data_IF_486643919786
#
_entry.id   IF_486643919786
#
_cell.length_a   1.000
_cell.length_b   1.000
_cell.length_c   1.000
_cell.angle_alpha   90.00
_cell.angle_beta   90.00
_cell.angle_gamma   90.00
#
_symmetry.space_group_name_H-M   'P 1'
#
loop_
_entity.id
_entity.type
_entity.pdbx_description
1 polymer ?
#
# COMPACT_ATOMS: atom_id res chain seq x y z
N UNK A 1 25.17 4.95 -1.14
CA UNK A 1 24.22 6.37 -1.35
C UNK A 1 23.54 7.13 -0.08
N UNK A 2 23.78 8.09 0.06
CA UNK A 2 22.85 9.42 0.84
C UNK A 2 21.52 9.51 0.86
N UNK A 3 21.11 9.76 1.97
CA UNK A 3 19.49 9.78 2.38
C UNK A 3 19.08 10.87 1.19
N UNK A 4 19.46 11.81 1.46
CA UNK A 4 19.82 12.79 0.13
C UNK A 4 19.32 12.19 -1.67
N UNK A 5 20.34 11.72 -1.99
CA UNK A 5 20.58 11.17 -2.96
C UNK A 5 19.33 10.05 -3.56
N UNK A 6 18.68 9.31 -2.29
CA UNK A 6 17.99 8.36 -2.15
C UNK A 6 16.46 9.17 -2.42
N UNK A 7 16.52 10.24 -1.83
CA UNK A 7 15.06 11.32 -1.78
C UNK A 7 15.13 11.29 -3.63
N UNK A 8 16.07 12.10 -3.86
CA UNK A 8 15.89 12.80 -5.73
C UNK A 8 15.50 11.57 -6.63
N UNK A 9 16.22 10.05 -6.15
CA UNK A 9 15.66 9.16 -6.87
C UNK A 9 14.35 8.70 -6.83
N UNK A 10 14.21 8.72 -5.77
CA UNK A 10 12.43 8.41 -5.15
C UNK A 10 11.75 9.42 -6.38
N UNK A 11 11.77 11.21 -5.96
CA UNK A 11 11.32 11.84 -6.53
C UNK A 11 11.11 11.98 -8.22
N UNK A 12 12.61 11.60 -8.48
CA UNK A 12 12.58 11.36 -10.15
C UNK A 12 11.69 10.14 -10.74
N UNK A 13 11.47 8.86 -9.76
CA UNK A 13 10.74 7.54 -10.40
C UNK A 13 8.90 8.62 -10.17
N UNK A 14 9.11 8.68 -9.14
CA UNK A 14 7.39 9.55 -9.07
C UNK A 14 7.01 10.59 -10.06
N UNK A 15 8.04 11.22 -10.67
CA UNK A 15 7.81 12.55 -11.55
C UNK A 15 7.63 12.00 -13.05
N UNK A 16 8.40 10.72 -13.38
CA UNK A 16 7.94 9.57 -14.19
C UNK A 16 9.18 10.29 -15.33
N UNK A 17 10.53 10.70 -14.48
CA UNK A 17 12.26 10.86 -15.09
C UNK A 17 12.41 9.72 -16.09
N UNK A 18 12.30 8.32 -14.74
CA UNK A 18 12.53 6.79 -15.28
C UNK A 18 10.99 6.26 -14.58
N UNK A 19 11.29 5.28 -15.76
CA UNK A 19 10.19 3.96 -15.36
C UNK A 19 10.60 2.33 -14.66
N UNK A 20 11.57 2.67 -14.44
CA UNK A 20 12.22 1.25 -13.86
C UNK A 20 13.35 1.48 -12.42
N UNK A 21 13.09 0.88 -11.63
CA UNK A 21 13.38 1.35 -10.17
C UNK A 21 13.91 -0.19 -9.95
N UNK A 22 15.19 0.17 -9.01
CA UNK A 22 15.69 -1.57 -8.88
C UNK A 22 16.39 -0.41 -7.34
N UNK A 23 16.04 -1.56 -6.60
CA UNK A 23 16.11 -1.39 -4.89
C UNK A 23 16.58 -2.66 -4.34
N UNK A 24 16.85 -2.35 -3.09
CA UNK A 24 16.70 -3.25 -1.97
C UNK A 24 15.98 -2.98 -1.33
N UNK A 25 15.43 -4.47 -0.38
CA UNK A 25 14.43 -4.17 1.04
C UNK A 25 13.85 -2.91 1.69
N UNK A 26 14.81 -2.04 1.42
CA UNK A 26 14.51 -0.64 1.97
C UNK A 26 13.98 0.25 1.49
N UNK A 27 13.09 0.07 0.15
CA UNK A 27 11.92 0.50 -0.59
C UNK A 27 10.44 -0.20 0.53
N UNK A 28 10.56 -1.42 0.91
CA UNK A 28 9.38 -1.92 1.29
C UNK A 28 8.64 -1.11 2.25
N UNK A 29 9.58 -1.05 3.07
CA UNK A 29 8.99 0.13 4.36
C UNK A 29 9.19 1.92 4.47
N UNK A 30 8.12 2.32 4.58
CA UNK A 30 8.01 3.34 5.23
C UNK A 30 8.61 4.43 3.53
N UNK A 31 8.86 3.84 2.59
CA UNK A 31 9.35 4.64 1.65
C UNK A 31 7.87 4.79 0.83
N UNK A 32 7.38 6.54 0.58
CA UNK A 32 5.83 6.65 -0.94
C UNK A 32 6.87 6.01 -2.17
N UNK A 33 6.16 5.33 -3.04
CA UNK A 33 6.16 5.15 -4.86
C UNK A 33 4.94 5.06 -5.17
N UNK A 34 5.36 5.94 -6.48
CA UNK A 34 4.45 5.70 -7.15
C UNK A 34 3.63 4.40 -7.53
N UNK A 35 2.32 4.48 -7.99
CA UNK A 35 2.10 2.90 -8.87
C UNK A 35 2.32 2.58 -10.07
N UNK A 36 3.05 1.24 -9.63
CA UNK A 36 3.55 0.07 -10.63
C UNK A 36 2.74 -0.72 -10.98
N UNK A 37 3.06 -0.98 -11.89
CA UNK A 37 2.26 -1.98 -12.84
C UNK A 37 2.86 -3.35 -12.83
N UNK A 38 4.21 -3.42 -12.42
CA UNK A 38 4.84 -4.61 -12.38
C UNK A 38 5.65 -4.54 -10.96
N UNK A 39 6.04 -5.24 -10.21
CA UNK A 39 6.84 -5.63 -9.43
C UNK A 39 7.77 -7.03 -9.36
N UNK A 40 8.94 -6.97 -9.70
CA UNK A 40 9.80 -8.59 -9.35
C UNK A 40 10.28 -8.42 -8.20
N UNK A 41 10.39 -9.38 -7.24
CA UNK A 41 11.00 -9.73 -6.14
C UNK A 41 11.69 -10.95 -6.26
N UNK A 42 12.60 -10.86 -5.28
CA UNK A 42 13.07 -12.30 -4.93
C UNK A 42 12.01 -12.69 -3.66
N UNK A 43 11.43 -12.09 -2.83
CA UNK A 43 11.28 -11.98 -2.02
C UNK A 43 9.63 -11.52 -2.22
N UNK A 44 8.58 -11.68 -0.67
CA UNK A 44 7.55 -11.23 -0.76
C UNK A 44 7.27 -9.38 -0.80
N UNK A 45 6.52 -9.18 -1.57
CA UNK A 45 6.63 -7.43 -1.82
C UNK A 45 4.90 -6.68 -2.42
N UNK A 46 5.01 -5.63 -2.44
CA UNK A 46 3.60 -4.84 -2.49
C UNK A 46 3.21 -4.74 -3.96
N UNK A 47 2.38 -5.10 -5.08
CA UNK A 47 2.22 -4.64 -6.24
C UNK A 47 0.46 -3.89 -5.97
N UNK A 48 0.34 -2.09 -6.57
CA UNK A 48 -0.42 -1.66 -5.62
C UNK A 48 -1.71 -1.02 -6.86
N UNK A 49 -1.14 -1.21 -8.14
CA UNK A 49 -2.00 -0.51 -9.21
C UNK A 49 -2.78 -1.79 -9.53
N UNK A 50 -4.21 -1.23 -9.89
CA UNK A 50 -5.33 -2.26 -10.19
C UNK A 50 -5.31 -3.46 -11.48
N UNK A 51 -4.26 -3.69 -12.39
CA UNK A 51 -3.69 -4.29 -12.70
C UNK A 51 -2.14 -4.40 -12.93
N UNK A 52 -2.14 -4.39 -11.87
CA UNK A 52 -0.42 -4.97 -11.71
C UNK A 52 -0.13 -6.70 -11.32
N UNK A 53 1.11 -6.53 -12.34
CA UNK A 53 1.29 -7.53 -12.14
C UNK A 53 2.58 -8.26 -10.87
N UNK A 54 2.46 -9.31 -10.16
CA UNK A 54 2.90 -9.48 -9.04
C UNK A 54 4.24 -10.79 -9.24
N UNK A 55 5.29 -10.50 -9.53
CA UNK A 55 6.08 -11.58 -10.02
C UNK A 55 7.33 -12.01 -8.90
N UNK A 56 7.19 -13.37 -8.05
CA UNK A 56 7.90 -13.94 -7.29
C UNK A 56 8.97 -14.83 -7.70
N UNK A 57 10.41 -14.32 -7.97
CA UNK A 57 11.32 -15.25 -8.37
C UNK A 57 12.10 -16.19 -7.48
N UNK A 58 12.01 -17.25 -7.24
CA UNK A 58 12.76 -18.25 -6.40
C UNK A 58 13.12 -19.40 -7.67
N UNK A 59 14.56 -20.20 -6.72
CA UNK A 59 15.51 -20.96 -7.20
C UNK A 59 14.13 -22.07 -6.90
N UNK A 60 13.36 -22.50 -6.00
CA UNK A 60 12.60 -23.86 -5.78
C UNK A 60 11.88 -23.67 -6.23
N UNK A 61 10.96 -24.00 -7.19
CA UNK A 61 9.29 -24.25 -7.29
C UNK A 61 8.73 -24.47 -6.04
N UNK A 62 8.74 -25.92 -5.79
CA UNK A 62 8.23 -26.64 -5.09
C UNK A 62 7.87 -26.01 -3.47
N UNK A 63 8.92 -25.32 -3.00
CA UNK A 63 9.43 -24.77 -1.83
C UNK A 63 8.61 -23.30 -1.44
N UNK A 64 9.07 -22.65 -2.81
CA UNK A 64 8.34 -21.09 -2.95
C UNK A 64 6.33 -21.73 -2.71
N UNK A 65 6.21 -22.92 -3.92
CA UNK A 65 4.73 -22.56 -3.72
C UNK A 65 4.13 -23.50 -2.10
N UNK A 66 4.72 -24.02 -1.47
CA UNK A 66 4.15 -24.39 0.01
C UNK A 66 4.55 -23.33 0.84
N UNK A 67 5.34 -22.33 0.63
CA UNK A 67 5.47 -21.17 1.63
C UNK A 67 4.12 -20.02 1.09
N UNK A 68 3.97 -20.00 -0.02
CA UNK A 68 3.04 -19.16 -0.93
C UNK A 68 1.46 -19.85 -0.10
N UNK A 69 1.00 -20.66 -0.53
CA UNK A 69 -0.22 -21.76 0.23
C UNK A 69 -0.14 -21.67 1.74
N UNK A 70 1.19 -21.63 1.98
CA UNK A 70 0.78 -21.25 3.63
C UNK A 70 0.27 -20.14 4.20
N UNK A 71 1.04 -19.01 3.43
CA UNK A 71 0.59 -17.94 3.63
C UNK A 71 -0.82 -17.33 3.60
N UNK A 72 -0.78 -17.96 2.11
CA UNK A 72 -2.41 -18.00 1.63
C UNK A 72 -3.63 -18.09 2.96
N UNK A 73 -3.34 -19.76 3.19
CA UNK A 73 -3.89 -20.20 4.58
C UNK A 73 -3.94 -18.96 5.97
N UNK A 74 -2.75 -19.04 6.18
CA UNK A 74 -2.81 -18.07 7.20
C UNK A 74 -3.85 -16.86 7.45
N UNK A 75 -3.68 -15.68 5.94
CA UNK A 75 -4.15 -14.71 5.68
C UNK A 75 -5.54 -15.00 5.95
N UNK A 76 -6.45 -15.97 5.64
CA UNK A 76 -7.59 -16.91 5.58
C UNK A 76 -8.01 -16.76 7.09
N UNK A 77 -7.13 -17.62 7.80
CA UNK A 77 -7.82 -17.83 9.20
C UNK A 77 -7.98 -16.27 9.66
N UNK A 78 -6.75 -15.29 9.54
CA UNK A 78 -6.57 -14.40 10.31
C UNK A 78 -7.52 -13.15 9.71
N UNK A 79 -8.34 -13.21 8.61
CA UNK A 79 -8.98 -12.31 7.83
C UNK A 79 -10.50 -12.65 9.04
N UNK A 80 -10.47 -13.96 8.89
CA UNK A 80 -12.08 -14.71 9.53
C UNK A 80 -11.94 -14.62 11.00
N UNK A 81 -10.54 -14.74 11.99
CA UNK A 81 -10.55 -14.81 13.02
C UNK A 81 -10.73 -12.62 13.42
N UNK A 82 -10.65 -12.20 12.50
CA UNK A 82 -10.25 -10.85 13.19
C UNK A 82 -11.88 -9.61 12.47
N UNK A 83 -12.25 -10.84 11.63
CA UNK A 83 -13.38 -10.02 11.11
C UNK A 83 -14.55 -9.46 12.06
N UNK A 84 -14.85 -10.44 13.16
CA UNK A 84 -15.98 -9.61 14.15
C UNK A 84 -15.27 -9.52 15.39
N UNK A 85 -13.89 -9.20 15.52
CA UNK A 85 -12.92 -8.57 16.61
C UNK A 85 -12.97 -6.83 16.24
N UNK A 86 -13.45 -6.85 15.18
CA UNK A 86 -13.48 -5.14 14.91
C UNK A 86 -14.38 -4.73 15.61
N UNK A 87 -14.23 -3.27 16.60
CA UNK A 87 -15.11 -2.63 17.43
C UNK A 87 -16.00 -1.80 16.57
N UNK A 88 -17.17 -2.47 16.19
CA UNK A 88 -18.45 -1.96 16.04
C UNK A 88 -18.24 -0.63 16.47
N UNK A 89 -17.41 0.31 15.28
CA UNK A 89 -17.88 1.67 15.42
C UNK A 89 -19.25 2.06 15.05
N UNK A 90 -20.38 1.70 15.64
CA UNK A 90 -21.52 2.10 14.56
C UNK A 90 -21.88 3.12 14.10
N UNK A 91 -21.54 3.20 12.62
CA UNK A 91 -22.14 4.24 11.50
C UNK A 91 -22.96 3.18 10.68
N UNK A 92 -24.22 3.83 10.77
CA UNK A 92 -25.30 2.97 10.10
C UNK A 92 -25.19 2.39 8.90
N UNK A 93 -25.88 1.14 8.83
CA UNK A 93 -25.97 0.62 7.25
C UNK A 93 -26.00 1.67 5.85
N UNK A 94 -24.95 2.11 5.24
CA UNK A 94 -25.19 1.86 3.60
C UNK A 94 -24.37 1.69 3.27
N UNK A 95 -25.07 1.57 2.11
CA UNK A 95 -25.15 0.46 0.41
C UNK A 95 -23.68 0.24 -0.59
N UNK A 96 -23.74 -0.86 -0.70
CA UNK A 96 -22.51 -1.08 -1.47
C UNK A 96 -22.41 -0.91 -2.86
N UNK A 97 -21.35 0.55 -3.07
CA UNK A 97 -20.55 0.85 -4.63
C UNK A 97 -20.97 2.57 -4.41
N UNK A 98 -20.02 3.28 -5.06
CA UNK A 98 -19.36 3.97 -5.54
C UNK A 98 -19.31 5.41 -3.97
N UNK A 99 -19.56 4.99 -2.77
CA UNK A 99 -19.55 6.24 -1.94
C UNK A 99 -18.12 6.21 -1.56
N UNK A 100 -17.18 5.42 -1.44
CA UNK A 100 -15.77 5.24 -1.17
C UNK A 100 -14.98 6.30 -0.87
N UNK A 101 -15.02 7.33 -2.11
CA UNK A 101 -14.41 7.90 -2.58
C UNK A 101 -14.69 9.40 -1.63
N UNK A 102 -16.67 9.36 -1.99
CA UNK A 102 -16.90 10.85 -1.74
C UNK A 102 -16.85 10.76 -0.16
N UNK A 103 -16.72 9.39 0.45
CA UNK A 103 -16.68 9.52 2.22
C UNK A 103 -15.44 9.50 2.43
N UNK A 104 -14.17 9.78 1.81
CA UNK A 104 -12.95 10.13 2.06
C UNK A 104 -12.77 11.62 2.26
N UNK A 105 -13.61 11.83 0.56
CA UNK A 105 -13.68 13.25 0.99
C UNK A 105 -14.30 14.29 2.11
N UNK A 106 -15.58 13.54 2.24
CA UNK A 106 -16.15 14.21 3.33
C UNK A 106 -15.18 14.03 4.83
N UNK A 107 -14.90 12.99 5.18
CA UNK A 107 -14.37 12.87 6.47
C UNK A 107 -12.61 13.75 6.63
N UNK A 108 -12.22 14.13 5.42
CA UNK A 108 -10.93 14.99 5.23
C UNK A 108 -10.95 16.05 5.85
N UNK A 109 -9.90 16.60 6.82
CA UNK A 109 -9.33 17.84 7.01
C UNK A 109 -8.41 18.50 6.30
N UNK A 110 -9.03 19.98 6.23
CA UNK A 110 -8.97 20.56 5.22
C UNK A 110 -8.21 22.02 5.86
N UNK A 111 -7.33 22.41 6.66
CA UNK A 111 -6.62 23.56 7.52
C UNK A 111 -6.59 24.43 6.64
N UNK A 112 -6.43 24.42 5.61
CA UNK A 112 -6.30 25.78 4.45
C UNK A 112 -7.34 26.00 3.65
N UNK A 113 -8.44 25.43 3.36
CA UNK A 113 -9.78 25.27 2.42
C UNK A 113 -9.16 24.53 1.74
N UNK A 114 -10.51 24.00 0.62
CA UNK A 114 -10.48 23.02 -0.18
C UNK A 114 -9.10 22.98 -1.24
N UNK A 115 -8.54 23.51 -1.82
CA UNK A 115 -7.33 23.75 -2.48
C UNK A 115 -5.79 23.70 -1.55
N UNK A 116 -6.55 23.35 -0.34
CA UNK A 116 -5.14 23.48 0.51
C UNK A 116 -4.43 21.81 1.05
N UNK A 117 -3.96 21.65 1.56
CA UNK A 117 -3.31 19.81 1.91
C UNK A 117 -4.46 19.31 2.74
N UNK A 118 -4.61 18.25 2.14
CA UNK A 118 -5.68 17.29 2.81
C UNK A 118 -5.67 16.09 3.70
N UNK A 119 -6.00 16.09 5.00
CA UNK A 119 -5.71 14.75 5.59
C UNK A 119 -6.93 13.89 5.68
N UNK A 120 -6.70 13.13 4.90
CA UNK A 120 -7.93 11.87 4.87
C UNK A 120 -7.24 11.08 5.88
N UNK A 121 -8.42 9.99 6.57
CA UNK A 121 -8.39 9.07 6.97
C UNK A 121 -7.24 8.36 7.17
N UNK A 122 -7.00 8.14 5.45
CA UNK A 122 -5.79 6.74 5.64
C UNK A 122 -4.60 7.37 5.53
N UNK A 123 -4.17 8.70 6.02
CA UNK A 123 -3.35 9.62 5.60
C UNK A 123 -3.22 9.97 7.46
N UNK A 124 -3.87 9.81 8.00
CA UNK A 124 -3.84 10.06 9.52
C UNK A 124 -3.24 9.05 10.39
N UNK A 125 -2.55 8.29 10.27
CA UNK A 125 -1.10 7.60 11.15
C UNK A 125 -0.37 8.28 10.60
N UNK A 126 0.24 8.63 9.35
CA UNK A 126 1.17 9.21 8.83
C UNK A 126 1.49 10.64 9.89
N UNK A 127 0.63 11.11 10.00
CA UNK A 127 0.54 12.61 11.15
C UNK A 127 0.78 12.14 12.57
N UNK A 128 0.43 11.27 13.27
CA UNK A 128 -0.12 10.72 14.51
C UNK A 128 1.37 10.27 15.12
N UNK A 129 2.30 9.70 14.16
CA UNK A 129 3.71 9.04 14.45
C UNK A 129 4.81 9.80 14.47
N UNK A 130 4.77 10.97 14.60
CA UNK A 130 5.84 12.28 15.06
C UNK A 130 5.88 12.23 16.33
#
# INVERSE_FOLDING_TARGET
MSTGEQLDVLDGFRKGVFNVLVATDVIEEGLDVRACNVVIKVDPGRARAVHSHYVLMTDDKMKCARTVESFVRLEKELNLAVRDRCVDRVDEEEEVGSETVAKIARYSYMPLGADGPRITPSSAPSVLMR
#
